data_IF_134156160762
#
_entry.id   IF_134156160762
#
_cell.length_a   1.000
_cell.length_b   1.000
_cell.length_c   1.000
_cell.angle_alpha   90.00
_cell.angle_beta   90.00
_cell.angle_gamma   90.00
#
_symmetry.space_group_name_H-M   'P 1'
#
loop_
_entity.id
_entity.type
_entity.pdbx_description
1 polymer ?
#
# COMPACT_ATOMS: atom_id res chain seq x y z
N UNK A 1 -2.27 40.82 -13.34
CA UNK A 1 -3.06 40.46 -12.84
C UNK A 1 -4.11 39.78 -13.00
N UNK A 2 -4.00 38.49 -14.03
CA UNK A 2 -5.21 37.86 -15.12
C UNK A 2 -6.52 37.34 -13.97
N UNK A 3 -6.90 38.06 -14.06
CA UNK A 3 -8.39 37.49 -14.03
C UNK A 3 -9.22 36.67 -14.63
N UNK A 4 -9.05 35.32 -14.47
CA UNK A 4 -10.19 34.06 -15.81
C UNK A 4 -11.04 33.36 -14.52
N UNK A 5 -12.44 33.90 -14.67
CA UNK A 5 -13.62 33.31 -14.00
C UNK A 5 -13.81 33.59 -12.94
N UNK A 6 -13.11 34.97 -12.48
CA UNK A 6 -13.51 35.60 -10.86
C UNK A 6 -12.53 35.26 -10.05
N UNK A 7 -12.05 34.35 -9.78
CA UNK A 7 -10.96 34.35 -8.79
C UNK A 7 -9.89 35.04 -9.07
N UNK A 8 -9.33 35.50 -7.68
CA UNK A 8 -7.98 36.13 -7.90
C UNK A 8 -6.80 34.73 -7.61
N UNK A 9 -5.51 35.32 -8.19
CA UNK A 9 -4.61 34.52 -7.91
C UNK A 9 -3.75 35.08 -7.22
N UNK A 10 -3.27 34.30 -6.06
CA UNK A 10 -2.16 35.08 -5.02
C UNK A 10 -0.71 34.68 -5.52
N UNK A 11 -0.82 34.06 -6.72
CA UNK A 11 0.62 33.73 -6.88
C UNK A 11 0.45 33.09 -8.60
N UNK A 12 1.65 32.68 -9.32
CA UNK A 12 1.31 32.01 -10.82
C UNK A 12 -0.07 31.16 -10.35
N UNK A 13 -0.67 30.95 -11.54
CA UNK A 13 -1.83 29.74 -11.41
C UNK A 13 -1.78 28.37 -11.70
N UNK A 14 -0.03 28.36 -12.17
CA UNK A 14 0.11 26.51 -11.50
C UNK A 14 -0.07 26.56 -10.17
N UNK A 15 0.74 27.51 -9.50
CA UNK A 15 0.80 27.31 -7.84
C UNK A 15 -0.64 27.20 -7.33
N UNK A 16 -1.48 27.46 -7.34
CA UNK A 16 -2.31 28.08 -6.74
C UNK A 16 -3.43 26.65 -7.00
N UNK A 17 -3.38 26.25 -8.57
CA UNK A 17 -3.85 25.05 -8.79
C UNK A 17 -3.43 23.86 -7.90
N UNK A 18 -2.25 23.96 -7.87
CA UNK A 18 -1.45 23.02 -6.93
C UNK A 18 -1.94 22.79 -5.04
N UNK A 19 -2.02 24.39 -4.80
CA UNK A 19 -2.41 24.54 -3.44
C UNK A 19 -3.91 24.17 -3.48
N UNK A 20 -4.57 24.31 -4.05
CA UNK A 20 -6.11 23.93 -4.40
C UNK A 20 -6.46 22.22 -4.37
N UNK A 21 -5.14 21.26 -5.31
CA UNK A 21 -5.01 20.09 -4.82
C UNK A 21 -5.17 19.68 -4.15
N UNK A 22 -3.70 19.58 -3.27
CA UNK A 22 -3.48 19.29 -2.36
C UNK A 22 -4.72 19.93 -0.88
N UNK A 23 -5.10 21.25 -0.50
CA UNK A 23 -6.22 21.38 0.22
C UNK A 23 -7.91 20.37 -0.26
N UNK A 24 -8.14 20.39 -1.22
CA UNK A 24 -8.98 19.05 -1.69
C UNK A 24 -8.73 17.89 -1.09
N UNK A 25 -7.96 17.15 -1.36
CA UNK A 25 -7.33 16.09 -0.58
C UNK A 25 -7.18 16.47 0.69
N UNK A 26 -6.37 17.32 1.54
CA UNK A 26 -6.87 17.42 2.84
C UNK A 26 -8.28 17.41 3.40
N UNK A 27 -9.14 18.23 2.74
CA UNK A 27 -10.60 17.85 2.74
C UNK A 27 -11.15 16.22 2.67
N UNK A 28 -10.90 16.01 1.78
CA UNK A 28 -11.59 14.81 1.26
C UNK A 28 -11.08 13.78 2.70
N UNK A 29 -9.79 13.61 3.07
CA UNK A 29 -9.08 12.69 4.05
C UNK A 29 -10.01 13.18 5.47
N UNK A 30 -10.13 14.67 6.05
CA UNK A 30 -11.02 14.73 6.88
C UNK A 30 -12.01 14.54 6.98
N UNK A 31 -12.81 14.45 5.88
CA UNK A 31 -14.48 14.10 5.44
C UNK A 31 -14.10 12.42 5.97
N UNK A 32 -13.37 11.31 5.23
CA UNK A 32 -13.14 10.47 5.37
C UNK A 32 -13.31 9.80 6.89
N UNK A 33 -12.87 10.23 7.68
CA UNK A 33 -12.46 10.16 9.39
C UNK A 33 -13.53 10.65 10.26
N UNK A 34 -14.62 11.69 9.44
CA UNK A 34 -15.45 12.21 10.14
C UNK A 34 -16.70 11.20 9.42
N UNK A 35 -16.96 10.72 8.34
CA UNK A 35 -17.77 9.54 8.08
C UNK A 35 -17.74 8.20 8.36
N UNK A 36 -16.09 7.61 8.92
CA UNK A 36 -15.77 6.25 9.35
C UNK A 36 -16.52 5.81 10.48
N UNK A 37 -16.53 7.56 11.30
CA UNK A 37 -16.84 6.86 12.71
C UNK A 37 -18.41 7.11 13.17
N UNK A 38 -19.25 7.72 11.99
CA UNK A 38 -20.92 7.59 11.88
C UNK A 38 -21.73 6.41 11.55
N UNK A 39 -22.82 6.51 12.12
CA UNK A 39 -23.58 5.50 11.73
C UNK A 39 -24.55 5.63 10.46
N UNK A 40 -24.83 4.89 9.71
CA UNK A 40 -24.75 3.04 9.48
C UNK A 40 -23.06 2.80 9.19
N UNK A 41 -22.84 1.55 9.70
CA UNK A 41 -21.83 0.62 9.14
C UNK A 41 -21.87 -0.25 8.47
N UNK A 42 -21.24 0.04 7.45
CA UNK A 42 -21.26 -1.02 5.95
C UNK A 42 -20.20 -2.35 6.00
N UNK A 43 -20.52 -3.20 7.59
CA UNK A 43 -19.48 -4.26 7.28
C UNK A 43 -19.54 -4.78 6.42
N UNK A 44 -21.03 -5.05 6.15
CA UNK A 44 -20.59 -6.89 4.68
C UNK A 44 -19.83 -5.86 3.86
N UNK A 45 -20.19 -4.77 3.36
CA UNK A 45 -19.33 -4.18 2.14
C UNK A 45 -17.83 -4.33 2.33
N UNK A 46 -17.62 -4.03 3.48
CA UNK A 46 -15.77 -3.50 3.88
C UNK A 46 -15.66 -5.18 3.76
N UNK A 47 -16.17 -6.19 4.26
CA UNK A 47 -15.79 -8.06 4.08
C UNK A 47 -15.04 -8.10 2.60
N UNK A 48 -16.52 -7.55 2.25
CA UNK A 48 -16.65 -8.00 0.55
C UNK A 48 -15.25 -7.62 0.09
N UNK A 49 -15.13 -6.32 0.16
CA UNK A 49 -13.83 -5.68 -0.58
C UNK A 49 -13.00 -5.81 0.30
N UNK A 50 -12.95 -6.65 1.73
CA UNK A 50 -11.41 -7.12 2.00
C UNK A 50 -11.48 -8.40 1.22
N UNK A 51 -12.07 -9.82 0.78
CA UNK A 51 -12.39 -10.21 0.40
C UNK A 51 -11.66 -10.32 -1.12
N UNK A 52 -12.29 -9.58 -1.98
CA UNK A 52 -12.04 -8.87 -3.39
C UNK A 52 -10.38 -8.74 -3.31
N UNK A 53 -10.08 -7.69 -2.42
CA UNK A 53 -8.39 -7.27 -2.34
C UNK A 53 -7.80 -8.33 -1.85
N UNK A 54 -8.36 -9.18 -1.31
CA UNK A 54 -7.56 -10.44 -0.58
C UNK A 54 -6.97 -11.16 -1.31
N UNK A 55 -8.14 -12.18 -2.36
CA UNK A 55 -8.19 -13.24 -2.88
C UNK A 55 -7.43 -12.67 -4.23
N UNK A 56 -7.89 -11.88 -4.99
CA UNK A 56 -7.15 -11.20 -6.22
C UNK A 56 -5.97 -10.82 -6.22
N UNK A 57 -5.82 -10.20 -5.28
CA UNK A 57 -3.68 -10.35 -5.40
C UNK A 57 -3.04 -11.43 -5.08
N UNK A 58 -3.38 -12.63 -4.10
CA UNK A 58 -2.45 -13.79 -3.43
C UNK A 58 -1.99 -14.26 -4.38
N UNK A 59 -2.39 -14.36 -5.57
CA UNK A 59 -1.47 -15.21 -6.59
C UNK A 59 0.06 -14.06 -6.97
N UNK A 60 -0.36 -13.08 -7.52
CA UNK A 60 0.23 -12.20 -7.32
C UNK A 60 1.74 -12.08 -6.71
N UNK A 61 0.97 -11.85 -4.97
CA UNK A 61 2.15 -11.53 -4.19
C UNK A 61 2.74 -12.55 -4.01
N UNK A 62 2.32 -14.08 -3.94
CA UNK A 62 2.59 -15.35 -3.83
C UNK A 62 3.99 -15.30 -4.85
N UNK A 63 3.62 -15.24 -5.92
CA UNK A 63 4.50 -14.86 -6.80
C UNK A 63 5.94 -14.29 -6.90
N UNK A 64 5.45 -12.92 -6.88
CA UNK A 64 6.70 -12.08 -6.07
C UNK A 64 7.44 -12.53 -5.09
N UNK A 65 6.23 -12.40 -3.85
CA UNK A 65 7.35 -12.92 -2.48
C UNK A 65 8.22 -14.06 -2.83
N UNK A 66 7.81 -14.84 -3.44
CA UNK A 66 8.86 -16.16 -3.65
C UNK A 66 10.04 -15.53 -4.72
N UNK A 67 9.54 -14.62 -5.87
CA UNK A 67 10.98 -14.27 -6.65
C UNK A 67 11.87 -13.52 -5.49
N UNK A 68 11.29 -12.38 -4.95
CA UNK A 68 11.87 -11.36 -3.86
C UNK A 68 13.10 -12.23 -3.01
N UNK A 69 12.44 -13.41 -2.51
CA UNK A 69 12.99 -14.38 -1.81
C UNK A 69 14.50 -14.98 -2.19
N UNK A 70 14.13 -15.42 -3.38
CA UNK A 70 15.30 -16.12 -4.02
C UNK A 70 16.28 -15.16 -4.53
N UNK A 71 15.65 -13.96 -5.06
CA UNK A 71 16.64 -13.08 -6.14
C UNK A 71 17.60 -12.84 -4.81
N UNK A 72 16.71 -11.95 -4.28
CA UNK A 72 17.73 -10.83 -2.60
C UNK A 72 18.89 -12.01 -2.05
N UNK A 73 17.73 -13.10 -1.55
CA UNK A 73 19.43 -14.43 -1.03
C UNK A 73 20.45 -15.09 -2.47
N UNK A 74 20.38 -14.80 -3.44
CA UNK A 74 21.16 -15.09 -4.30
C UNK A 74 22.19 -13.80 -4.27
N UNK A 75 21.82 -12.27 -4.80
CA UNK A 75 22.25 -11.31 -4.36
C UNK A 75 23.09 -11.09 -3.10
N UNK A 76 22.85 -11.40 -1.86
CA UNK A 76 23.71 -11.23 -0.92
C UNK A 76 24.66 -12.18 -0.60
N UNK A 77 24.49 -13.29 -1.05
CA UNK A 77 25.42 -14.61 -0.51
C UNK A 77 26.88 -14.17 -0.95
N UNK A 78 27.13 -13.73 -2.17
CA UNK A 78 28.94 -13.34 -2.99
C UNK A 78 29.37 -12.36 -1.73
N UNK A 79 28.53 -11.63 -1.44
CA UNK A 79 29.47 -10.45 -0.51
C UNK A 79 29.45 -11.08 0.70
N UNK A 80 28.58 -12.02 1.15
CA UNK A 80 28.75 -12.61 2.65
C UNK A 80 30.07 -13.50 2.49
N UNK A 81 29.67 -14.45 1.64
CA UNK A 81 31.29 -15.51 1.24
C UNK A 81 32.39 -14.43 1.10
N UNK A 82 32.57 -13.59 0.55
CA UNK A 82 33.76 -12.84 0.86
C UNK A 82 34.46 -12.25 2.20
N UNK A 83 33.19 -12.33 2.99
CA UNK A 83 33.51 -11.60 4.42
C UNK A 83 33.70 -12.49 5.06
N UNK A 84 33.31 -14.43 4.82
CA UNK A 84 33.38 -15.47 5.46
C UNK A 84 32.48 -15.55 6.57
N UNK A 85 31.20 -14.71 6.08
CA UNK A 85 30.12 -14.88 7.17
C UNK A 85 28.81 -15.27 6.18
N UNK A 86 28.80 -16.26 5.86
CA UNK A 86 27.48 -16.85 5.28
C UNK A 86 26.86 -17.26 6.15
N UNK A 87 27.17 -18.24 7.41
CA UNK A 87 26.17 -18.17 8.66
C UNK A 87 25.06 -17.27 8.75
N UNK A 88 25.33 -16.14 8.73
CA UNK A 88 24.59 -14.87 9.14
C UNK A 88 23.86 -14.84 7.94
N UNK A 89 23.04 -15.57 6.32
CA UNK A 89 22.62 -15.14 5.58
C UNK A 89 20.86 -15.41 6.06
N UNK A 90 20.30 -16.61 6.73
CA UNK A 90 19.39 -16.57 7.13
C UNK A 90 18.76 -15.35 8.18
N UNK A 91 19.82 -15.10 8.84
CA UNK A 91 19.51 -14.04 9.83
C UNK A 91 19.27 -12.51 8.84
N UNK A 92 20.09 -12.53 7.99
CA UNK A 92 19.78 -11.21 7.27
C UNK A 92 18.51 -11.16 6.46
N UNK A 93 18.22 -12.15 5.81
CA UNK A 93 17.12 -12.34 4.68
C UNK A 93 15.62 -12.33 5.91
N UNK A 94 15.97 -12.83 7.35
CA UNK A 94 15.03 -12.54 8.15
C UNK A 94 14.36 -11.23 8.30
N UNK A 95 15.33 -10.29 8.44
CA UNK A 95 15.15 -9.19 9.12
C UNK A 95 15.17 -8.25 8.11
N UNK A 96 15.71 -8.16 6.74
CA UNK A 96 15.12 -7.43 5.33
C UNK A 96 14.10 -7.84 4.73
N UNK A 97 13.61 -9.35 4.77
CA UNK A 97 11.92 -9.64 4.68
C UNK A 97 11.39 -8.91 5.04
N UNK A 98 11.28 -8.99 6.18
CA UNK A 98 9.95 -8.67 7.60
C UNK A 98 10.05 -7.75 7.90
N UNK A 99 11.26 -6.81 7.70
CA UNK A 99 11.02 -5.26 8.13
C UNK A 99 10.54 -4.17 7.26
N UNK A 100 11.56 -4.48 5.70
CA UNK A 100 11.62 -4.08 4.77
C UNK A 100 10.33 -4.21 3.40
N UNK A 101 11.06 -5.48 3.01
CA UNK A 101 10.89 -6.13 1.38
C UNK A 101 9.30 -6.44 1.51
N UNK A 102 9.13 -7.39 2.52
CA UNK A 102 7.22 -7.71 2.88
C UNK A 102 6.79 -6.60 2.36
N UNK A 103 6.25 -5.29 3.57
CA UNK A 103 5.52 -4.28 3.40
C UNK A 103 4.99 -3.81 2.15
N UNK A 104 7.10 -3.26 1.51
CA UNK A 104 7.39 -2.46 0.51
C UNK A 104 6.53 -3.38 -0.64
N UNK A 105 7.31 -4.26 -0.94
CA UNK A 105 6.88 -4.78 -2.29
C UNK A 105 5.26 -5.31 -2.39
N UNK A 106 5.10 -5.70 -1.00
CA UNK A 106 3.41 -5.67 -1.09
C UNK A 106 2.45 -4.54 -1.56
N UNK A 107 2.96 -3.76 -0.76
CA UNK A 107 2.35 -1.79 -0.84
C UNK A 107 2.51 -1.32 -2.52
N UNK A 108 3.62 -1.83 -3.05
CA UNK A 108 3.93 -1.46 -4.43
C UNK A 108 2.52 -2.19 -5.43
N UNK A 109 2.87 -3.38 -5.26
CA UNK A 109 1.87 -4.28 -6.20
C UNK A 109 0.65 -4.03 -5.87
N UNK A 110 -0.22 -3.67 -4.56
CA UNK A 110 -1.61 -3.33 -4.43
C UNK A 110 -1.70 -2.10 -4.52
N UNK A 111 -0.50 -1.18 -4.60
CA UNK A 111 -0.67 0.13 -5.56
C UNK A 111 -1.12 0.16 -7.05
N UNK A 112 -0.19 -0.59 -7.74
CA UNK A 112 -0.32 -0.97 -9.21
C UNK A 112 -1.99 -1.75 -8.80
N UNK A 113 -2.51 -2.38 -8.72
CA UNK A 113 -3.10 -3.74 -8.60
C UNK A 113 -4.86 -3.32 -8.10
N UNK A 114 -4.49 -3.12 -7.00
CA UNK A 114 -6.10 -2.64 -5.85
C UNK A 114 -6.06 -1.19 -6.47
N UNK A 115 -4.98 -0.41 -6.17
CA UNK A 115 -5.33 0.87 -6.14
C UNK A 115 -6.08 1.51 -7.70
N UNK A 116 -5.10 0.47 -8.75
CA UNK A 116 -6.21 1.13 -10.10
C UNK A 116 -7.03 0.56 -9.96
N UNK A 117 -7.44 -0.48 -10.03
CA UNK A 117 -8.99 -1.10 -9.66
C UNK A 117 -10.02 -0.02 -9.10
N UNK A 118 -10.14 0.59 -7.47
CA UNK A 118 -10.47 0.82 -7.06
C UNK A 118 -11.04 2.74 -8.14
N UNK A 119 -9.63 2.77 -8.67
CA UNK A 119 -10.12 4.36 -9.28
C UNK A 119 -10.49 4.08 -10.56
N UNK A 120 -10.27 3.29 -11.11
CA UNK A 120 -11.11 2.72 -12.42
C UNK A 120 -12.63 2.58 -12.26
N UNK A 121 -12.97 1.73 -11.01
CA UNK A 121 -14.14 1.31 -10.61
C UNK A 121 -15.24 2.69 -10.13
N UNK A 122 -14.33 3.43 -9.21
CA UNK A 122 -15.25 4.88 -9.16
C UNK A 122 -14.99 5.75 -9.72
N UNK A 123 -14.38 5.85 -10.63
CA UNK A 123 -14.35 6.75 -11.85
C UNK A 123 -15.38 6.37 -12.75
N UNK A 124 -15.75 4.84 -13.18
CA UNK A 124 -16.31 4.55 -14.57
C UNK A 124 -18.08 5.28 -13.60
N UNK A 125 -17.96 4.88 -11.88
CA UNK A 125 -19.27 5.03 -11.76
C UNK A 125 -20.02 6.40 -11.40
N UNK A 126 -19.04 7.43 -11.33
CA UNK A 126 -18.78 8.51 -11.73
C UNK A 126 -19.42 9.11 -12.88
N UNK A 127 -18.88 8.58 -13.69
CA UNK A 127 -18.59 8.94 -15.31
C UNK A 127 -20.15 8.82 -16.18
N UNK A 128 -20.26 7.58 -15.25
CA UNK A 128 -21.84 6.79 -15.44
C UNK A 128 -22.72 7.87 -14.89
N UNK A 129 -22.91 8.80 -13.85
CA UNK A 129 -23.66 8.91 -13.13
C UNK A 129 -24.59 8.05 -12.16
N UNK A 130 -23.53 7.13 -11.52
CA UNK A 130 -24.53 5.95 -10.59
C UNK A 130 -24.23 6.74 -9.40
N UNK A 131 -22.80 7.24 -9.03
CA UNK A 131 -22.64 8.17 -7.70
C UNK A 131 -23.86 9.26 -7.39
N UNK A 132 -24.15 10.07 -8.65
CA UNK A 132 -25.18 11.09 -8.71
C UNK A 132 -26.47 10.42 -8.46
N UNK A 133 -26.85 9.41 -9.12
CA UNK A 133 -27.78 8.84 -8.81
C UNK A 133 -28.03 7.99 -7.35
N UNK A 134 -26.90 7.14 -6.30
CA UNK A 134 -26.62 7.18 -5.05
C UNK A 134 -27.07 8.51 -4.55
N UNK A 135 -26.87 9.65 -4.59
CA UNK A 135 -27.46 11.03 -3.81
C UNK A 135 -28.61 11.05 -4.02
N UNK A 136 -29.72 11.34 -5.04
CA UNK A 136 -31.16 11.40 -5.57
C UNK A 136 -31.89 10.05 -4.63
N UNK A 137 -30.96 8.92 -4.44
CA UNK A 137 -31.82 7.76 -3.11
C UNK A 137 -31.47 8.01 -2.34
N UNK A 138 -31.21 8.97 -1.53
CA UNK A 138 -30.78 9.36 -0.22
C UNK A 138 -29.94 8.29 0.84
N UNK A 139 -28.48 7.80 -0.42
CA UNK A 139 -27.86 6.98 0.18
C UNK A 139 -26.56 7.88 0.15
N UNK A 140 -25.45 8.31 0.62
CA UNK A 140 -24.35 8.46 1.36
C UNK A 140 -23.43 8.04 0.19
N UNK A 141 -22.82 8.38 -0.74
CA UNK A 141 -22.10 7.30 -2.16
C UNK A 141 -20.71 7.80 -1.26
N UNK A 142 -20.21 8.52 -0.28
CA UNK A 142 -18.91 8.79 0.28
C UNK A 142 -18.84 7.37 0.67
N UNK A 143 -19.61 7.59 2.36
CA UNK A 143 -19.89 6.45 2.87
C UNK A 143 -19.37 5.24 2.28
N UNK A 144 -20.40 4.60 1.74
CA UNK A 144 -20.33 3.35 0.94
C UNK A 144 -19.56 3.19 0.52
N UNK A 145 -18.97 4.29 -0.87
CA UNK A 145 -18.29 3.88 -1.38
C UNK A 145 -16.88 3.93 -1.44
N UNK A 146 -16.21 4.95 -0.57
CA UNK A 146 -15.18 5.47 -0.60
C UNK A 146 -14.88 4.79 0.90
N UNK A 147 -15.14 5.01 1.70
CA UNK A 147 -15.02 4.73 3.32
C UNK A 147 -14.62 3.02 3.56
N UNK A 148 -16.02 2.37 2.72
CA UNK A 148 -15.73 1.11 2.48
C UNK A 148 -14.52 0.29 2.14
N UNK A 149 -13.86 1.07 0.77
CA UNK A 149 -12.64 0.40 0.28
C UNK A 149 -11.52 1.26 1.29
N UNK A 150 -11.45 2.01 1.80
CA UNK A 150 -10.52 2.40 2.47
C UNK A 150 -10.03 1.72 3.28
N UNK A 151 -11.08 1.35 4.34
CA UNK A 151 -11.16 0.57 5.67
C UNK A 151 -10.75 -1.36 4.95
N UNK A 152 -11.26 -1.43 3.65
CA UNK A 152 -10.96 -2.99 3.11
C UNK A 152 -8.73 -2.66 3.14
N UNK A 153 -8.81 -1.49 2.12
CA UNK A 153 -7.23 -1.83 2.02
C UNK A 153 -6.55 -1.78 3.37
N UNK A 154 -6.99 -0.94 4.21
CA UNK A 154 -6.35 -0.65 5.18
C UNK A 154 -6.34 -1.99 5.96
N UNK A 155 -6.99 -2.95 6.51
CA UNK A 155 -6.84 -4.06 6.90
C UNK A 155 -6.22 -4.93 5.94
N UNK A 156 -6.38 -5.57 4.98
CA UNK A 156 -6.26 -6.35 3.76
C UNK A 156 -4.85 -6.27 4.02
N UNK A 157 -4.35 -5.18 3.33
CA UNK A 157 -2.52 -4.55 2.95
C UNK A 157 -1.83 -5.15 3.86
N UNK A 158 -1.48 -5.17 5.47
CA UNK A 158 -1.26 -6.12 6.63
C UNK A 158 -0.81 -7.63 6.06
N UNK A 159 -2.20 -8.08 5.80
CA UNK A 159 -2.27 -9.11 6.05
C UNK A 159 -1.78 -9.51 4.69
N UNK A 160 -1.68 -8.96 3.76
CA UNK A 160 -0.99 -9.64 2.38
C UNK A 160 0.69 -9.09 2.57
N UNK A 161 0.72 -8.29 3.53
CA UNK A 161 2.09 -7.95 3.66
C UNK A 161 2.76 -9.29 4.62
N UNK A 162 2.45 -9.42 5.55
CA UNK A 162 2.68 -10.66 6.46
C UNK A 162 2.75 -12.07 5.37
N UNK A 163 1.86 -12.20 4.84
CA UNK A 163 2.12 -13.52 4.04
C UNK A 163 2.71 -13.26 2.73
N UNK A 164 3.08 -12.24 2.56
CA UNK A 164 4.59 -12.02 1.29
C UNK A 164 5.60 -12.04 2.07
N UNK A 165 5.75 -11.74 3.20
CA UNK A 165 6.92 -12.20 4.17
C UNK A 165 7.32 -13.48 4.68
N UNK A 166 6.24 -14.29 4.52
CA UNK A 166 5.77 -16.11 4.90
C UNK A 166 6.65 -16.11 3.73
N UNK A 167 6.12 -16.42 2.54
CA UNK A 167 6.14 -16.45 0.97
C UNK A 167 8.00 -16.03 0.51
N UNK A 168 7.97 -14.95 1.00
CA UNK A 168 9.68 -14.48 0.52
C UNK A 168 10.35 -15.54 1.42
N UNK A 169 10.62 -15.74 3.13
CA UNK A 169 11.41 -16.59 3.58
C UNK A 169 11.38 -17.90 3.07
N UNK A 170 9.95 -18.63 2.90
CA UNK A 170 10.25 -19.50 2.01
C UNK A 170 10.86 -19.91 0.57
N UNK A 171 11.06 -19.20 -0.05
CA UNK A 171 11.99 -18.68 -0.83
C UNK A 171 13.32 -18.82 -1.12
N UNK A 172 13.92 -17.75 0.06
CA UNK A 172 14.87 -17.56 0.41
C UNK A 172 15.89 -19.28 0.96
N UNK A 173 14.73 -19.91 1.96
CA UNK A 173 15.55 -21.34 2.74
C UNK A 173 15.26 -21.83 1.50
N UNK A 174 14.69 -22.15 0.16
CA UNK A 174 14.73 -22.91 -0.86
C UNK A 174 15.85 -22.84 -1.75
N UNK A 175 16.37 -21.46 -1.58
CA UNK A 175 18.02 -21.50 -2.00
C UNK A 175 19.22 -21.85 -1.04
N UNK A 176 19.08 -21.37 0.03
CA UNK A 176 20.12 -21.85 1.32
C UNK A 176 20.12 -23.14 1.29
N UNK A 177 18.87 -23.82 1.81
CA UNK A 177 18.61 -25.37 1.11
C UNK A 177 19.64 -26.22 0.76
N UNK A 178 19.50 -25.30 -1.03
CA UNK A 178 19.85 -26.33 -2.38
C UNK A 178 20.98 -26.20 -2.05
N UNK A 179 21.80 -25.16 -1.20
CA UNK A 179 23.27 -24.92 -1.97
C UNK A 179 24.43 -24.88 -0.62
N UNK A 180 23.81 -25.25 0.42
CA UNK A 180 24.25 -25.48 2.09
C UNK A 180 23.89 -26.80 2.68
N UNK A 181 22.85 -27.48 2.34
CA UNK A 181 21.69 -28.49 3.13
C UNK A 181 21.42 -28.41 4.26
N UNK A 182 21.03 -27.02 5.06
CA UNK A 182 21.04 -26.50 5.99
C UNK A 182 19.18 -27.02 5.93
N UNK A 183 19.11 -27.58 7.61
CA UNK A 183 17.66 -27.85 7.56
C UNK A 183 16.80 -26.86 7.44
N UNK A 184 15.55 -27.25 7.65
CA UNK A 184 14.23 -26.03 7.97
C UNK A 184 14.54 -25.38 9.30
N UNK A 185 14.86 -26.50 10.16
CA UNK A 185 14.71 -26.13 11.49
C UNK A 185 16.18 -24.87 11.93
N UNK A 186 17.60 -25.04 11.42
CA UNK A 186 18.10 -24.60 11.77
C UNK A 186 18.50 -22.97 10.92
N UNK A 187 17.51 -23.06 9.58
CA UNK A 187 17.28 -21.76 8.87
C UNK A 187 16.34 -20.82 9.38
N UNK A 188 15.10 -21.34 10.27
CA UNK A 188 13.62 -20.60 10.86
C UNK A 188 14.68 -20.11 11.99
N UNK A 189 15.30 -20.79 12.93
CA UNK A 189 15.75 -20.14 14.32
C UNK A 189 17.16 -19.34 14.16
N UNK A 190 17.41 -19.65 13.16
CA UNK A 190 18.49 -18.23 12.64
C UNK A 190 17.80 -17.04 12.23
N UNK A 191 16.81 -16.91 11.06
CA UNK A 191 16.04 -16.00 10.38
C UNK A 191 15.09 -15.37 11.64
N UNK A 192 14.81 -15.99 12.88
CA UNK A 192 13.85 -15.38 13.53
C UNK A 192 14.75 -15.21 14.91
N UNK A 193 15.74 -15.42 15.01
CA UNK A 193 16.48 -15.19 16.37
C UNK A 193 16.75 -13.73 16.40
N UNK A 194 17.24 -12.83 15.26
CA UNK A 194 17.48 -11.21 15.23
C UNK A 194 16.35 -10.74 15.07
N UNK A 195 14.94 -10.83 15.06
CA UNK A 195 13.89 -10.21 14.97
C UNK A 195 13.19 -9.80 16.01
N UNK A 196 13.51 -8.59 16.57
CA UNK A 196 12.75 -7.91 17.57
C UNK A 196 11.45 -7.77 17.32
N UNK A 197 10.75 -7.24 18.23
CA UNK A 197 9.39 -7.11 18.33
C UNK A 197 9.07 -5.90 18.18
N UNK A 198 9.93 -5.18 17.94
CA UNK A 198 9.73 -3.52 17.47
C UNK A 198 9.77 -3.82 16.07
N UNK A 199 10.42 -4.50 15.41
CA UNK A 199 10.22 -4.56 14.01
C UNK A 199 9.21 -5.03 13.24
N UNK A 200 8.44 -6.36 13.57
CA UNK A 200 7.32 -6.53 13.72
C UNK A 200 5.80 -5.35 13.57
N UNK A 201 6.20 -4.87 14.86
CA UNK A 201 5.49 -3.77 15.28
C UNK A 201 5.70 -2.69 13.58
N UNK A 202 6.64 -2.48 13.78
CA UNK A 202 7.10 -1.49 12.67
C UNK A 202 6.95 -1.97 11.27
N UNK A 203 6.51 -3.35 11.00
CA UNK A 203 6.32 -3.53 9.40
C UNK A 203 5.04 -3.25 9.31
N UNK A 204 4.08 -3.67 10.61
CA UNK A 204 2.40 -3.61 10.74
C UNK A 204 2.11 -2.21 10.81
N UNK A 205 2.85 -1.47 11.27
CA UNK A 205 2.00 0.04 10.64
C UNK A 205 2.88 1.09 9.66
N UNK A 206 3.67 0.56 9.32
CA UNK A 206 3.81 0.50 7.79
C UNK A 206 3.16 -0.04 6.69
N UNK A 207 2.93 -1.36 6.71
CA UNK A 207 1.56 -2.16 6.01
C UNK A 207 0.73 -1.38 6.03
N UNK A 208 -0.30 -1.19 7.37
CA UNK A 208 -1.59 0.10 7.95
C UNK A 208 -1.65 1.48 6.83
N UNK A 209 -0.53 2.20 7.35
CA UNK A 209 0.10 3.95 6.92
C UNK A 209 -0.09 3.42 5.29
N UNK A 210 0.60 2.17 4.55
CA UNK A 210 0.81 2.10 2.99
C UNK A 210 -1.07 1.72 2.45
N UNK A 211 -1.87 0.94 3.39
CA UNK A 211 -2.88 0.29 2.55
C UNK A 211 -3.85 1.67 2.70
N UNK A 212 -3.76 2.58 3.96
CA UNK A 212 -5.08 3.76 4.15
C UNK A 212 -4.20 4.55 2.59
N UNK A 213 -2.79 4.84 2.36
CA UNK A 213 -2.60 5.71 1.61
C UNK A 213 -2.98 5.21 0.13
N UNK A 214 -2.85 3.95 -0.27
CA UNK A 214 -3.63 3.34 -1.52
C UNK A 214 -5.25 3.87 -1.61
N UNK A 215 -5.40 3.61 -0.47
CA UNK A 215 -7.44 3.68 -0.38
C UNK A 215 -7.38 4.69 -0.43
N UNK A 216 -7.18 5.69 0.08
CA UNK A 216 -7.50 7.35 0.17
C UNK A 216 -6.80 7.74 -1.35
N UNK A 217 -5.99 7.59 -1.64
CA UNK A 217 -5.48 8.09 -3.37
C UNK A 217 -6.39 7.78 -4.63
N UNK A 218 -6.59 6.36 -4.22
CA UNK A 218 -7.29 5.56 -5.12
C UNK A 218 -8.67 5.87 -5.30
N UNK A 219 -9.29 6.20 -4.09
CA UNK A 219 -10.60 6.91 -3.97
C UNK A 219 -10.96 8.03 -4.21
N UNK A 220 -9.81 8.88 -3.70
CA UNK A 220 -9.49 10.01 -4.56
C UNK A 220 -9.99 10.32 -5.43
N UNK A 221 -9.17 9.77 -6.14
CA UNK A 221 -8.90 9.94 -8.11
C UNK A 221 -10.05 9.78 -8.89
N UNK A 222 -10.30 8.24 -8.31
CA UNK A 222 -11.86 8.00 -9.17
C UNK A 222 -12.85 8.84 -8.76
N UNK A 223 -13.07 8.96 -7.28
CA UNK A 223 -14.24 9.99 -7.19
C UNK A 223 -14.98 11.15 -7.72
N UNK A 224 -13.47 11.72 -8.09
CA UNK A 224 -13.29 12.76 -8.92
C UNK A 224 -13.04 13.42 -10.76
N UNK A 225 -13.08 11.66 -10.84
CA UNK A 225 -13.04 11.48 -12.32
C UNK A 225 -13.90 12.53 -12.98
N UNK A 226 -13.16 13.08 -14.67
CA UNK A 226 -13.98 13.90 -15.04
C UNK A 226 -14.04 13.56 -16.80
N UNK A 227 -14.37 13.95 -17.64
CA UNK A 227 -14.52 13.68 -18.99
C UNK A 227 -14.06 12.58 -19.84
N UNK A 228 -15.40 11.78 -19.26
CA UNK A 228 -15.18 10.05 -19.70
C UNK A 228 -14.43 9.15 -19.55
N UNK A 229 -15.00 8.21 -20.60
CA UNK A 229 -13.50 7.18 -19.88
C UNK A 229 -12.53 7.32 -20.30
N UNK A 230 -11.77 7.99 -20.51
CA UNK A 230 -10.83 8.89 -21.31
C UNK A 230 -10.00 9.40 -19.96
N UNK A 231 -10.99 10.38 -19.37
CA UNK A 231 -10.78 10.86 -18.00
C UNK A 231 -10.80 9.65 -16.70
N UNK A 232 -11.38 8.25 -17.10
CA UNK A 232 -11.05 7.19 -15.62
C UNK A 232 -10.13 6.91 -15.75
N UNK A 233 -9.13 6.66 -17.16
CA UNK A 233 -7.85 5.96 -17.52
C UNK A 233 -6.78 7.02 -17.46
N UNK A 234 -7.27 8.19 -16.85
CA UNK A 234 -6.10 9.51 -16.70
C UNK A 234 -6.12 9.27 -15.22
N UNK A 235 -7.20 9.37 -14.51
CA UNK A 235 -7.72 9.02 -12.66
C UNK A 235 -7.22 7.79 -12.09
N UNK A 236 -6.98 6.56 -12.95
CA UNK A 236 -6.55 5.37 -12.85
C UNK A 236 -4.76 5.63 -12.40
N UNK A 237 -3.84 5.84 -13.77
CA UNK A 237 -2.69 6.29 -14.03
C UNK A 237 -2.37 6.87 -12.54
N UNK A 238 -2.91 8.22 -12.52
CA UNK A 238 -2.54 9.11 -11.58
C UNK A 238 -2.37 8.73 -9.92
N UNK A 239 -3.98 7.75 -9.90
CA UNK A 239 -3.86 7.21 -8.58
C UNK A 239 -2.60 6.33 -8.25
N UNK A 240 -2.17 5.36 -9.02
CA UNK A 240 -1.12 5.02 -9.08
C UNK A 240 0.38 5.61 -8.49
N UNK A 241 0.50 6.09 -9.56
CA UNK A 241 1.72 6.90 -9.63
C UNK A 241 1.85 7.96 -8.18
N UNK A 242 1.05 8.15 -8.12
CA UNK A 242 0.74 9.45 -6.82
C UNK A 242 0.65 8.44 -5.40
N UNK A 243 -0.09 7.26 -5.19
CA UNK A 243 0.35 6.38 -4.46
C UNK A 243 1.58 5.85 -3.87
N UNK A 244 2.77 5.28 -5.20
CA UNK A 244 3.97 4.72 -4.97
C UNK A 244 4.59 6.18 -4.59
N UNK A 245 4.52 7.04 -5.50
CA UNK A 245 5.79 8.39 -4.36
C UNK A 245 5.03 8.66 -3.11
N UNK A 246 4.03 8.50 -2.84
CA UNK A 246 3.78 8.70 -1.25
C UNK A 246 4.19 7.33 -0.33
N UNK A 247 4.18 5.96 -1.29
CA UNK A 247 4.37 4.84 -0.24
C UNK A 247 6.05 4.98 -0.08
N UNK A 248 6.76 5.48 -0.96
CA UNK A 248 8.54 5.93 -0.63
C UNK A 248 8.91 7.02 0.21
N UNK A 249 7.88 7.55 0.08
CA UNK A 249 8.21 9.18 1.42
C UNK A 249 7.92 8.43 2.37
N UNK A 250 6.64 7.90 2.66
CA UNK A 250 6.37 7.34 4.07
C UNK A 250 7.13 6.25 4.19
N UNK A 251 7.88 5.57 3.83
CA UNK A 251 9.19 4.60 4.03
C UNK A 251 10.04 5.27 4.64
N UNK A 252 10.60 6.74 4.00
CA UNK A 252 11.71 7.34 4.66
C UNK A 252 11.90 7.68 5.55
N UNK A 253 10.33 8.52 5.50
CA UNK A 253 10.05 9.22 7.41
C UNK A 253 9.62 7.61 8.40
N UNK A 254 8.78 6.53 8.02
CA UNK A 254 8.93 5.49 9.00
C UNK A 254 9.94 4.84 9.71
N UNK A 255 11.01 4.30 8.57
CA UNK A 255 12.28 4.06 8.84
C UNK A 255 13.40 4.96 10.06
N UNK A 256 13.45 6.51 9.36
CA UNK A 256 13.82 7.09 10.44
C UNK A 256 12.85 7.28 12.23
N UNK A 257 11.83 7.47 11.97
CA UNK A 257 11.23 7.44 12.94
C UNK A 257 11.67 6.14 14.09
N UNK A 258 11.28 4.98 12.88
CA UNK A 258 11.88 3.40 14.11
C UNK A 258 13.44 3.66 14.37
N UNK A 259 14.29 4.15 13.62
CA UNK A 259 15.70 3.97 13.77
C UNK A 259 15.61 4.98 14.77
N UNK A 260 15.64 6.08 15.48
CA UNK A 260 15.40 7.11 16.53
C UNK A 260 14.70 6.37 17.69
N UNK A 261 13.88 5.54 17.61
CA UNK A 261 13.11 4.83 18.82
C UNK A 261 14.02 3.72 18.86
N UNK A 262 14.72 3.17 18.46
CA UNK A 262 16.04 1.85 18.40
C UNK A 262 17.21 2.35 19.14
N UNK A 263 16.85 3.50 18.84
CA UNK A 263 18.42 4.60 19.76
C UNK A 263 18.54 5.01 21.30
N UNK A 264 17.08 5.32 21.32
CA UNK A 264 16.68 5.39 22.38
C UNK A 264 16.35 4.31 23.93
#
# INVERSE_FOLDING_TARGET
MDTVNGKKYLFSKDIDSYFEGVYNGYRFVVRFFKEAFTSPFHFREIINQCFEIGLKSLSLITLTGFIVGVVFTKQSRPSLESFGAVSWLPSLMGIAIMRALGPLVTSLICAGKVGSSISAELGSMKVTEQIDAMEVSAINPFKYLVVTRVMATTISIPILSFYCSFVGLVGSYYNVSNEEATSLQVFCHNAFTNISFLDIFASLTKALVYGFTIGIVSSYKGFFATHGTRGVGKATNQAVILSIFLIFLEEVIIVQIVNWIRYF
#
